data_IF_867273540527
#
_entry.id   IF_867273540527
#
_cell.length_a   1.000
_cell.length_b   1.000
_cell.length_c   1.000
_cell.angle_alpha   90.00
_cell.angle_beta   90.00
_cell.angle_gamma   90.00
#
_symmetry.space_group_name_H-M   'P 1'
#
loop_
_entity.id
_entity.type
_entity.pdbx_description
1 polymer ?
#
# COMPACT_ATOMS: atom_id res chain seq x y z
N UNK A 1 2.35 15.47 -9.88
CA UNK A 1 3.57 15.87 -9.07
C UNK A 1 2.95 16.03 -7.45
N UNK A 2 3.08 15.10 -6.69
CA UNK A 2 2.99 15.55 -5.14
C UNK A 2 3.42 16.20 -4.52
N UNK A 3 2.94 18.08 -4.38
CA UNK A 3 3.38 18.99 -3.79
C UNK A 3 3.97 18.51 -2.36
N UNK A 4 3.82 17.27 -1.70
CA UNK A 4 4.87 16.50 -0.77
C UNK A 4 5.38 15.38 -0.27
N UNK A 5 6.77 15.00 -0.81
CA UNK A 5 7.07 13.72 -1.28
C UNK A 5 7.72 13.51 0.45
N UNK A 6 7.73 11.77 1.35
CA UNK A 6 8.52 11.76 2.08
C UNK A 6 9.50 11.41 1.75
N UNK A 7 10.86 11.59 2.27
CA UNK A 7 12.07 11.06 2.45
C UNK A 7 12.24 9.80 3.19
N UNK A 8 12.33 8.65 3.23
CA UNK A 8 12.74 7.72 4.32
C UNK A 8 14.52 7.35 3.97
N UNK A 9 14.87 7.09 5.05
CA UNK A 9 16.23 6.49 5.32
C UNK A 9 16.50 5.64 5.15
N UNK A 10 17.21 4.45 5.48
CA UNK A 10 17.59 3.08 5.76
C UNK A 10 16.62 2.53 6.83
N UNK A 11 15.15 2.44 6.55
CA UNK A 11 14.46 1.88 7.17
C UNK A 11 13.71 0.59 7.30
N UNK A 12 13.85 -0.80 8.15
CA UNK A 12 13.40 -1.56 8.01
C UNK A 12 11.99 -1.83 7.49
N UNK A 13 10.99 -0.80 8.07
CA UNK A 13 9.61 -1.25 7.57
C UNK A 13 9.24 0.79 7.82
N UNK A 14 8.02 0.69 6.52
CA UNK A 14 7.05 1.72 6.17
C UNK A 14 5.88 2.00 6.47
N UNK A 15 5.16 2.08 7.56
CA UNK A 15 3.50 2.18 7.72
C UNK A 15 3.11 3.20 7.36
N UNK A 16 2.19 3.25 6.45
CA UNK A 16 0.93 4.59 6.07
C UNK A 16 -0.35 4.67 6.82
N UNK A 17 -1.00 5.55 7.60
CA UNK A 17 -2.60 5.04 8.36
C UNK A 17 -3.21 6.24 7.93
N UNK A 18 -4.10 5.89 7.59
CA UNK A 18 -5.29 6.79 6.64
C UNK A 18 -6.43 6.57 7.25
N UNK A 19 -6.90 7.74 7.89
CA UNK A 19 -8.68 7.64 8.40
C UNK A 19 -9.65 8.98 7.77
N UNK A 20 -10.74 8.51 7.05
CA UNK A 20 -11.82 9.11 6.45
C UNK A 20 -12.92 8.83 7.80
N UNK A 21 -13.30 9.94 7.97
CA UNK A 21 -14.63 9.88 8.47
C UNK A 21 -15.93 9.30 7.73
N UNK A 22 -16.75 8.33 8.14
CA UNK A 22 -17.76 8.05 7.41
C UNK A 22 -19.06 9.10 7.53
N UNK A 23 -18.76 9.60 8.10
CA UNK A 23 -19.72 10.70 7.93
C UNK A 23 -19.97 11.90 7.28
N UNK A 24 -18.73 11.66 6.74
CA UNK A 24 -17.85 12.93 5.19
C UNK A 24 -18.70 11.96 3.93
N UNK A 25 -18.84 10.50 4.41
CA UNK A 25 -19.24 10.13 2.84
C UNK A 25 -21.28 9.83 2.27
N UNK A 26 -21.29 9.71 1.34
CA UNK A 26 -22.68 9.31 1.43
C UNK A 26 -23.19 7.72 1.83
N UNK A 27 -24.48 8.26 2.54
CA UNK A 27 -25.49 6.43 2.76
C UNK A 27 -25.54 5.94 1.63
N UNK A 28 -25.65 4.56 1.84
CA UNK A 28 -25.75 3.79 0.71
C UNK A 28 -24.77 3.80 -0.63
N UNK A 29 -23.69 4.30 -0.25
CA UNK A 29 -22.86 4.06 -1.72
C UNK A 29 -21.31 3.25 -1.33
N UNK A 30 -21.20 2.38 -2.25
CA UNK A 30 -19.46 1.77 -2.09
C UNK A 30 -18.57 2.17 -2.54
N UNK A 31 -17.86 2.50 -1.91
CA UNK A 31 -16.90 2.96 -1.87
C UNK A 31 -15.43 2.28 -2.20
N UNK A 32 -14.33 2.35 -2.37
CA UNK A 32 -12.87 1.69 -3.22
C UNK A 32 -12.01 2.95 -2.42
N UNK A 33 -10.94 2.33 -1.86
CA UNK A 33 -9.93 2.83 -1.46
C UNK A 33 -8.48 2.34 -2.09
N UNK A 34 -8.25 3.29 -2.52
CA UNK A 34 -6.52 3.24 -3.75
C UNK A 34 -5.47 3.57 -2.97
N UNK A 35 -4.27 2.85 -2.59
CA UNK A 35 -3.09 3.36 -2.55
C UNK A 35 -2.33 3.56 -3.80
N UNK A 36 -2.68 4.70 -4.21
CA UNK A 36 -1.09 4.66 -5.53
C UNK A 36 -0.11 5.95 -4.73
N UNK A 37 1.27 5.11 -5.62
CA UNK A 37 2.34 5.28 -4.70
C UNK A 37 3.88 5.77 -6.34
N UNK A 38 4.21 6.27 -5.70
CA UNK A 38 5.77 6.39 -6.79
C UNK A 38 6.94 5.93 -6.10
N UNK A 39 7.58 4.68 -6.43
CA UNK A 39 8.70 4.60 -5.19
C UNK A 39 9.88 4.22 -5.84
N UNK A 40 11.53 5.35 -5.47
CA UNK A 40 11.98 5.01 -5.98
C UNK A 40 13.47 5.08 -5.10
N UNK A 41 14.08 4.22 -5.47
CA UNK A 41 14.83 3.84 -4.28
C UNK A 41 14.76 3.31 -2.97
N UNK A 42 14.62 2.12 -3.36
CA UNK A 42 13.36 1.30 -2.03
C UNK A 42 13.98 0.06 -1.80
N UNK A 43 15.82 0.01 -1.96
CA UNK A 43 16.26 -1.05 -1.63
C UNK A 43 16.09 -1.39 -0.13
N UNK A 44 15.29 -2.33 0.50
CA UNK A 44 15.12 -3.46 1.39
C UNK A 44 13.19 -3.19 1.55
N UNK A 45 12.63 -2.51 0.93
CA UNK A 45 11.17 -2.50 1.11
C UNK A 45 10.75 -3.65 -0.19
N UNK A 46 11.04 -4.15 -1.42
CA UNK A 46 10.75 -5.10 -2.25
C UNK A 46 11.21 -6.22 -2.03
N UNK A 47 11.44 -6.87 -0.81
CA UNK A 47 12.16 -8.22 -0.36
C UNK A 47 10.87 -8.87 0.48
N UNK A 48 9.60 -7.74 0.97
CA UNK A 48 8.93 -7.94 1.87
C UNK A 48 7.55 -7.68 1.26
N UNK A 49 6.28 -8.38 2.00
CA UNK A 49 5.00 -8.05 1.04
C UNK A 49 4.82 -6.64 1.56
N UNK A 50 3.61 -5.83 0.82
CA UNK A 50 3.30 -4.90 1.78
C UNK A 50 1.79 -4.84 2.13
N UNK A 51 1.29 -4.79 3.28
CA UNK A 51 0.49 -5.40 3.81
C UNK A 51 -0.47 -3.73 3.74
N UNK A 52 -1.73 -4.14 2.98
CA UNK A 52 -2.81 -3.08 3.20
C UNK A 52 -3.81 -3.69 3.95
N UNK A 53 -4.41 -2.69 4.98
CA UNK A 53 -5.32 -2.99 5.38
C UNK A 53 -6.79 -2.26 5.53
N UNK A 54 -7.66 -2.51 5.66
CA UNK A 54 -8.58 -1.43 5.26
C UNK A 54 -9.83 -2.36 6.49
N UNK A 55 -10.69 -0.88 7.04
CA UNK A 55 -11.44 -1.33 8.31
C UNK A 55 -11.98 -0.25 8.49
N UNK A 56 -13.11 -0.60 9.36
CA UNK A 56 -14.06 0.55 10.67
C UNK A 56 -13.90 0.30 11.46
N UNK A 57 -13.68 1.44 12.52
CA UNK A 57 -13.07 1.96 13.48
C UNK A 57 -14.06 1.16 14.39
N UNK A 58 -13.46 0.17 16.00
CA UNK A 58 -14.27 -0.91 16.52
C UNK A 58 -14.82 -2.10 15.78
N UNK A 59 -14.86 -2.07 14.48
CA UNK A 59 -15.06 -3.36 13.42
C UNK A 59 -14.17 -3.80 12.72
N UNK A 60 -14.21 -5.15 12.53
CA UNK A 60 -13.53 -6.06 11.58
C UNK A 60 -12.33 -4.90 10.72
N UNK A 61 -11.25 -5.61 10.30
CA UNK A 61 -10.43 -5.16 9.73
C UNK A 61 -10.22 -6.40 8.49
N UNK A 62 -9.79 -5.91 6.90
CA UNK A 62 -9.99 -6.68 5.84
C UNK A 62 -7.84 -6.40 5.99
N UNK A 63 -7.27 -7.10 5.53
CA UNK A 63 -6.08 -7.05 5.35
C UNK A 63 -5.18 -7.78 4.12
N UNK A 64 -5.31 -7.46 2.75
CA UNK A 64 -3.75 -8.51 1.69
C UNK A 64 -2.33 -7.92 1.45
N UNK A 65 -2.38 -8.74 1.25
CA UNK A 65 -0.63 -8.74 1.52
C UNK A 65 -0.07 -8.87 -0.29
N UNK A 66 0.44 -8.06 -0.57
CA UNK A 66 0.90 -7.96 -2.45
C UNK A 66 2.76 -7.53 -2.42
N UNK A 67 2.87 -8.23 -3.02
CA UNK A 67 4.47 -8.20 -3.72
C UNK A 67 4.61 -6.75 -4.43
N UNK A 68 5.28 -5.57 -4.14
CA UNK A 68 5.61 -4.51 -4.72
C UNK A 68 7.10 -4.51 -5.84
N UNK A 69 7.51 -6.12 -5.62
CA UNK A 69 8.44 -5.81 -6.99
C UNK A 69 8.73 -5.75 -7.87
N UNK A 70 9.03 -5.19 -9.06
CA UNK A 70 8.48 -4.90 -10.67
C UNK A 70 8.77 -6.05 -11.01
N UNK A 71 10.18 -6.74 -10.82
CA UNK A 71 10.42 -7.53 -10.91
C UNK A 71 10.24 -8.97 -11.11
N UNK A 72 8.89 -8.89 -10.71
CA UNK A 72 8.23 -10.26 -9.59
C UNK A 72 7.76 -11.45 -10.97
N UNK A 73 7.41 -10.65 -12.17
CA UNK A 73 6.79 -10.70 -13.45
C UNK A 73 7.98 -11.40 -14.57
N UNK A 74 8.96 -11.12 -14.69
CA UNK A 74 10.09 -11.19 -15.30
C UNK A 74 10.86 -12.74 -14.61
N UNK A 75 10.85 -12.84 -13.50
CA UNK A 75 11.84 -14.31 -13.07
C UNK A 75 10.61 -15.57 -13.28
N UNK A 76 9.60 -15.43 -14.09
CA UNK A 76 8.91 -16.46 -13.90
C UNK A 76 8.97 -16.62 -15.87
N UNK A 77 9.71 -16.29 -16.20
CA UNK A 77 9.88 -16.50 -17.65
C UNK A 77 11.14 -17.20 -18.07
N UNK A 78 12.30 -17.08 -17.27
CA UNK A 78 13.28 -17.82 -17.38
C UNK A 78 13.73 -19.46 -16.60
N UNK A 79 12.49 -20.13 -16.66
CA UNK A 79 13.02 -21.73 -16.90
C UNK A 79 12.36 -22.17 -18.59
N UNK A 80 13.70 -22.19 -19.03
CA UNK A 80 13.49 -23.35 -20.29
C UNK A 80 15.00 -24.19 -19.83
#
# INVERSE_FOLDING_TARGET
>A
RFPKVLKLGLVSRLEIHGMISSLSLSPNTEYVAYLVFKMSGASGLEKEPAKLSIGVEGGPCITKSVCLDPDVERRHTHTH
#
